data_IF_186585328800
#
_entry.id   IF_186585328800
#
_cell.length_a   1.000
_cell.length_b   1.000
_cell.length_c   1.000
_cell.angle_alpha   90.00
_cell.angle_beta   90.00
_cell.angle_gamma   90.00
#
_symmetry.space_group_name_H-M   'P 1'
#
loop_
_entity.id
_entity.type
_entity.pdbx_description
1 polymer ?
#
# COMPACT_ATOMS: atom_id res chain seq x y z
N UNK A 1 -18.20 -51.99 64.45
CA UNK A 1 -17.69 -50.65 63.76
C UNK A 1 -18.46 -49.44 64.54
N UNK A 2 -18.27 -48.53 63.85
CA UNK A 2 -19.01 -47.39 64.83
C UNK A 2 -19.87 -46.47 63.49
N UNK A 3 -21.29 -47.07 63.71
CA UNK A 3 -21.97 -46.39 62.75
C UNK A 3 -21.78 -44.81 62.69
N UNK A 4 -21.96 -44.06 63.56
CA UNK A 4 -21.42 -43.14 63.78
C UNK A 4 -20.29 -42.08 63.12
N UNK A 5 -19.30 -42.82 62.98
CA UNK A 5 -18.22 -42.19 62.34
C UNK A 5 -18.53 -42.77 61.08
N UNK A 6 -18.88 -43.57 60.60
CA UNK A 6 -19.03 -43.68 59.15
C UNK A 6 -19.92 -43.31 58.25
N UNK A 7 -20.42 -42.36 59.06
CA UNK A 7 -21.74 -41.66 58.93
C UNK A 7 -21.39 -40.28 58.67
N UNK A 8 -20.63 -39.80 59.50
CA UNK A 8 -19.91 -38.85 59.73
C UNK A 8 -18.45 -38.24 58.32
N UNK A 9 -17.94 -39.67 57.85
CA UNK A 9 -16.88 -39.74 56.82
C UNK A 9 -17.57 -40.01 56.05
N UNK A 10 -18.73 -39.86 55.32
CA UNK A 10 -19.86 -40.30 54.53
C UNK A 10 -19.99 -38.66 54.01
N UNK A 11 -20.51 -38.13 54.64
CA UNK A 11 -20.89 -36.53 54.55
C UNK A 11 -19.75 -35.67 54.56
N UNK A 12 -18.66 -35.68 55.04
CA UNK A 12 -17.49 -35.30 54.62
C UNK A 12 -17.23 -35.65 53.33
N UNK A 13 -17.22 -36.79 52.49
CA UNK A 13 -16.71 -37.28 51.12
C UNK A 13 -17.95 -36.46 50.15
N UNK A 14 -19.53 -36.44 50.14
CA UNK A 14 -20.18 -35.47 49.80
C UNK A 14 -19.92 -34.50 49.56
N UNK A 15 -19.41 -33.72 50.94
CA UNK A 15 -18.96 -31.95 50.43
C UNK A 15 -17.78 -32.09 49.93
N UNK A 16 -16.80 -33.10 50.35
CA UNK A 16 -15.52 -32.81 48.95
C UNK A 16 -15.83 -32.80 47.96
N UNK A 17 -16.59 -34.34 47.53
CA UNK A 17 -16.75 -33.87 45.95
C UNK A 17 -17.79 -33.13 45.58
N UNK A 18 -18.47 -32.71 46.15
CA UNK A 18 -19.52 -31.48 45.50
C UNK A 18 -18.67 -30.33 45.82
N UNK A 19 -17.81 -29.77 46.21
CA UNK A 19 -16.74 -28.74 46.26
C UNK A 19 -15.40 -28.54 45.15
N UNK A 20 -15.42 -29.89 44.84
CA UNK A 20 -14.23 -30.02 43.01
C UNK A 20 -15.44 -30.25 42.45
N UNK A 21 -16.72 -30.90 42.18
CA UNK A 21 -17.33 -30.10 40.99
C UNK A 21 -17.40 -29.14 40.70
N UNK A 22 -17.96 -28.09 41.61
CA UNK A 22 -18.14 -26.68 41.51
C UNK A 22 -16.66 -25.94 41.21
N UNK A 23 -15.56 -26.22 42.03
CA UNK A 23 -14.75 -25.66 41.41
C UNK A 23 -13.99 -26.01 39.78
N UNK A 24 -14.47 -27.65 38.99
CA UNK A 24 -14.31 -27.41 37.67
C UNK A 24 -15.08 -26.89 36.63
N UNK A 25 -16.36 -26.72 37.29
CA UNK A 25 -17.14 -26.34 36.77
C UNK A 25 -17.21 -24.38 36.29
N UNK A 26 -16.59 -23.80 37.49
CA UNK A 26 -15.97 -22.72 37.40
C UNK A 26 -14.95 -22.10 36.85
N UNK A 27 -13.78 -23.41 37.02
CA UNK A 27 -12.62 -23.24 35.71
C UNK A 27 -13.37 -23.40 34.36
N UNK A 28 -14.22 -24.31 34.18
CA UNK A 28 -14.83 -24.82 32.94
C UNK A 28 -15.46 -23.34 32.27
N UNK A 29 -16.12 -22.34 33.32
CA UNK A 29 -17.47 -21.58 32.68
C UNK A 29 -15.42 -20.19 32.57
N UNK A 30 -14.49 -20.02 33.13
CA UNK A 30 -13.70 -19.03 32.81
C UNK A 30 -13.16 -20.18 31.61
N UNK A 31 -12.33 -21.10 31.15
CA UNK A 31 -11.90 -21.31 30.27
C UNK A 31 -12.58 -20.57 28.52
N UNK A 32 -14.38 -21.12 29.08
CA UNK A 32 -15.06 -20.12 28.15
C UNK A 32 -15.36 -18.85 27.58
N UNK A 33 -14.85 -18.31 28.84
CA UNK A 33 -15.14 -16.91 28.75
C UNK A 33 -13.86 -16.24 28.08
N UNK A 34 -12.88 -16.68 28.40
CA UNK A 34 -11.42 -16.59 27.79
C UNK A 34 -11.40 -16.96 26.41
N UNK A 35 -11.56 -18.32 25.68
CA UNK A 35 -12.03 -18.85 24.32
C UNK A 35 -13.26 -17.37 23.57
N UNK A 36 -14.24 -17.34 23.69
CA UNK A 36 -15.30 -15.98 23.80
C UNK A 36 -14.34 -14.97 23.32
N UNK A 37 -14.00 -14.39 24.40
CA UNK A 37 -12.63 -12.99 24.29
C UNK A 37 -11.52 -13.06 23.20
N UNK A 38 -11.36 -14.31 23.15
CA UNK A 38 -10.37 -14.20 21.82
C UNK A 38 -10.50 -14.39 21.03
N UNK A 39 -11.97 -14.81 20.69
CA UNK A 39 -12.16 -15.21 19.49
C UNK A 39 -13.41 -13.60 18.83
N UNK A 40 -13.71 -13.12 19.90
CA UNK A 40 -13.99 -11.39 19.63
C UNK A 40 -12.80 -10.68 19.57
N UNK A 41 -11.63 -11.10 20.15
CA UNK A 41 -10.26 -10.28 19.34
C UNK A 41 -10.07 -10.78 17.89
N UNK A 42 -10.05 -11.76 17.86
CA UNK A 42 -9.45 -12.50 16.47
C UNK A 42 -10.48 -11.77 14.86
N UNK A 43 -11.94 -11.93 15.66
CA UNK A 43 -12.29 -11.46 14.87
C UNK A 43 -12.55 -10.08 14.36
N UNK A 44 -12.01 -9.23 15.34
CA UNK A 44 -11.78 -7.46 15.01
C UNK A 44 -10.43 -7.13 14.56
N UNK A 45 -9.68 -8.07 14.90
CA UNK A 45 -7.92 -7.84 14.24
C UNK A 45 -8.45 -8.56 12.64
N UNK A 46 -8.98 -9.51 12.09
CA UNK A 46 -9.77 -9.62 10.85
C UNK A 46 -10.60 -8.51 10.37
N UNK A 47 -10.83 -7.79 10.47
CA UNK A 47 -12.07 -6.98 10.36
C UNK A 47 -11.13 -5.41 10.13
N UNK A 48 -10.09 -5.41 10.90
CA UNK A 48 -9.23 -4.54 10.70
C UNK A 48 -8.18 -4.63 9.27
N UNK A 49 -7.48 -6.18 9.08
CA UNK A 49 -6.97 -6.23 8.07
C UNK A 49 -7.86 -6.08 7.14
N UNK A 50 -8.75 -6.71 7.33
CA UNK A 50 -9.63 -6.37 5.65
C UNK A 50 -9.98 -4.83 5.38
N UNK A 51 -10.07 -4.16 6.68
CA UNK A 51 -10.49 -2.96 6.27
C UNK A 51 -9.11 -2.17 5.26
N UNK A 52 -7.98 -2.24 6.46
CA UNK A 52 -6.91 -2.11 5.92
C UNK A 52 -6.36 -2.55 4.18
N UNK A 53 -6.46 -3.70 3.78
CA UNK A 53 -6.49 -4.16 2.71
C UNK A 53 -7.90 -3.73 1.26
N UNK A 54 -8.48 -3.50 1.72
CA UNK A 54 -9.89 -2.81 0.75
C UNK A 54 -9.16 -0.97 0.49
N UNK A 55 -8.88 -0.48 1.81
CA UNK A 55 -8.07 1.20 1.34
C UNK A 55 -7.05 0.91 1.03
N UNK A 56 -5.93 -0.27 0.87
CA UNK A 56 -4.68 -0.41 0.02
C UNK A 56 -5.01 -0.91 -1.46
N UNK A 57 -6.19 -1.66 -1.77
CA UNK A 57 -6.51 -1.76 -3.37
C UNK A 57 -6.93 -0.28 -3.54
N UNK A 58 -7.64 0.56 -3.17
CA UNK A 58 -8.20 1.49 -3.62
C UNK A 58 -7.06 2.46 -3.71
N UNK A 59 -5.85 2.66 -3.38
CA UNK A 59 -5.08 3.34 -3.11
C UNK A 59 -4.05 2.75 -4.93
N UNK A 60 -4.25 1.81 -4.60
CA UNK A 60 -3.72 0.63 -6.09
C UNK A 60 -4.59 1.40 -7.54
N UNK A 61 -5.92 1.71 -7.42
CA UNK A 61 -6.92 1.98 -8.13
C UNK A 61 -6.32 3.01 -8.65
N UNK A 62 -6.02 4.25 -7.48
CA UNK A 62 -6.60 5.30 -8.22
C UNK A 62 -4.86 5.55 -8.95
N UNK A 63 -3.83 4.97 -8.38
CA UNK A 63 -2.56 5.20 -8.85
C UNK A 63 -2.44 4.22 -10.24
N UNK A 64 -3.43 3.29 -11.15
CA UNK A 64 -3.52 2.43 -11.83
C UNK A 64 -4.40 3.64 -12.88
N UNK A 65 -5.03 4.68 -12.37
CA UNK A 65 -6.16 5.43 -13.28
C UNK A 65 -4.98 6.98 -13.42
N UNK A 66 -4.67 7.39 -12.39
CA UNK A 66 -3.81 8.31 -12.49
C UNK A 66 -2.64 7.63 -13.44
N UNK A 67 -1.96 6.21 -14.16
CA UNK A 67 -1.20 6.63 -14.34
C UNK A 67 -1.14 6.20 -15.74
N UNK A 68 -2.64 5.75 -16.45
CA UNK A 68 -3.10 5.70 -17.74
C UNK A 68 -3.44 7.57 -17.80
N UNK A 69 -3.84 7.76 -17.14
CA UNK A 69 -4.20 9.27 -17.66
C UNK A 69 -3.23 9.96 -18.31
N UNK A 70 -1.72 9.87 -17.64
CA UNK A 70 -0.59 10.43 -17.93
C UNK A 70 -0.17 9.98 -19.01
N UNK A 71 0.34 8.71 -19.20
CA UNK A 71 0.09 7.86 -20.58
C UNK A 71 -0.49 8.85 -21.96
N UNK A 72 -1.76 8.28 -21.43
CA UNK A 72 -2.97 8.94 -22.94
C UNK A 72 -2.11 10.61 -22.90
N UNK A 73 -2.15 11.67 -21.75
CA UNK A 73 -1.56 12.43 -21.73
C UNK A 73 -0.15 13.13 -22.86
N UNK A 74 1.07 12.02 -22.55
CA UNK A 74 2.13 11.36 -23.22
C UNK A 74 2.03 11.33 -24.70
N UNK A 75 1.28 10.95 -25.06
CA UNK A 75 0.49 10.04 -26.21
C UNK A 75 0.68 11.55 -27.34
N UNK A 76 -0.73 11.85 -26.31
CA UNK A 76 -1.06 13.22 -26.96
C UNK A 76 0.05 13.71 -27.50
N UNK A 77 0.46 14.82 -26.47
CA UNK A 77 2.06 15.96 -26.67
C UNK A 77 2.76 14.94 -27.64
N UNK A 78 3.12 14.06 -27.94
CA UNK A 78 4.51 13.37 -28.67
C UNK A 78 3.26 13.66 -30.39
N UNK A 79 2.32 13.15 -30.12
CA UNK A 79 1.37 13.54 -31.47
C UNK A 79 2.07 14.88 -32.28
N UNK A 80 1.43 15.84 -31.19
CA UNK A 80 1.29 17.01 -31.18
C UNK A 80 2.39 17.82 -31.60
N UNK A 81 3.46 17.37 -31.03
CA UNK A 81 4.94 18.05 -31.29
C UNK A 81 5.62 17.26 -32.54
N UNK A 82 5.07 15.95 -32.76
CA UNK A 82 4.79 15.52 -34.45
C UNK A 82 4.57 16.32 -35.44
N UNK A 83 3.28 16.66 -35.07
CA UNK A 83 2.96 17.40 -36.34
C UNK A 83 3.85 18.68 -36.41
N UNK A 84 3.94 19.43 -35.52
CA UNK A 84 4.86 20.65 -35.54
C UNK A 84 6.48 20.23 -35.62
N UNK A 85 6.76 19.51 -35.77
CA UNK A 85 8.77 19.18 -36.01
C UNK A 85 8.21 18.79 -37.69
N UNK A 86 7.20 18.06 -38.41
CA UNK A 86 7.07 18.21 -39.80
C UNK A 86 6.60 19.25 -40.34
N UNK A 87 6.26 20.46 -39.89
CA UNK A 87 6.20 22.03 -40.37
C UNK A 87 7.46 22.65 -40.79
N UNK A 88 7.86 23.09 -41.63
CA UNK A 88 8.68 23.71 -41.65
C UNK A 88 8.26 25.26 -41.72
N UNK A 89 8.22 26.01 -40.83
CA UNK A 89 7.79 27.46 -40.69
C UNK A 89 8.75 27.83 -38.88
N UNK A 90 9.18 28.87 -40.03
CA UNK A 90 9.59 30.47 -39.05
C UNK A 90 9.90 30.36 -37.74
N UNK A 91 11.23 30.94 -37.24
CA UNK A 91 12.50 30.82 -35.90
C UNK A 91 10.84 31.25 -34.82
N UNK A 92 10.16 31.92 -35.09
CA UNK A 92 8.74 32.38 -33.96
C UNK A 92 8.62 31.28 -33.22
N UNK A 93 7.89 29.52 -34.22
CA UNK A 93 7.53 28.49 -33.62
C UNK A 93 8.35 27.60 -33.50
N UNK A 94 9.51 28.16 -33.62
CA UNK A 94 10.97 27.18 -32.85
C UNK A 94 10.43 27.76 -31.33
N UNK A 95 11.02 29.20 -31.37
CA UNK A 95 10.94 29.75 -29.76
C UNK A 95 9.95 29.09 -29.37
N UNK A 96 8.25 29.32 -29.61
CA UNK A 96 7.53 28.66 -29.11
C UNK A 96 7.43 27.13 -28.72
N UNK A 97 7.75 26.38 -29.37
CA UNK A 97 8.06 25.08 -29.33
C UNK A 97 9.79 24.88 -28.05
N UNK A 98 10.27 25.79 -27.91
CA UNK A 98 11.30 25.61 -26.95
C UNK A 98 10.65 26.23 -25.61
N UNK A 99 9.47 27.00 -25.49
CA UNK A 99 9.15 27.63 -24.44
C UNK A 99 8.12 26.40 -23.98
N UNK A 100 7.36 25.92 -24.60
CA UNK A 100 6.56 24.91 -24.45
C UNK A 100 7.34 23.09 -23.98
N UNK A 101 8.69 23.32 -24.45
CA UNK A 101 9.04 22.04 -24.25
C UNK A 101 9.62 22.04 -22.69
N UNK A 102 9.93 23.53 -22.69
CA UNK A 102 10.65 24.09 -20.74
C UNK A 102 9.84 23.80 -19.88
N UNK A 103 8.10 24.37 -20.05
CA UNK A 103 7.36 24.36 -19.04
C UNK A 103 6.56 22.88 -19.15
N UNK A 104 6.61 21.62 -20.52
CA UNK A 104 6.45 20.65 -19.91
C UNK A 104 7.24 19.74 -19.49
N UNK A 105 8.80 20.42 -19.22
CA UNK A 105 10.19 19.90 -18.30
C UNK A 105 9.52 20.33 -16.78
N UNK A 106 8.83 21.65 -16.53
CA UNK A 106 9.12 21.84 -15.21
C UNK A 106 7.73 21.44 -14.66
N UNK A 107 6.35 20.62 -15.50
CA UNK A 107 5.19 20.27 -14.88
C UNK A 107 5.70 18.62 -14.91
N UNK A 108 6.64 17.86 -15.54
CA UNK A 108 6.78 16.83 -15.41
C UNK A 108 8.24 16.35 -13.94
N UNK A 109 9.12 17.17 -13.76
CA UNK A 109 9.84 17.25 -12.61
C UNK A 109 8.90 17.27 -11.31
N UNK A 110 8.20 17.80 -11.42
CA UNK A 110 6.83 17.72 -10.51
C UNK A 110 6.35 15.73 -10.48
N UNK A 111 6.13 15.80 -11.42
CA UNK A 111 5.85 14.31 -11.27
C UNK A 111 6.60 13.08 -11.00
N UNK A 112 7.86 13.17 -11.37
CA UNK A 112 8.78 12.55 -11.24
C UNK A 112 8.64 12.57 -9.34
N UNK A 113 8.80 13.87 -8.65
CA UNK A 113 9.00 14.11 -7.38
C UNK A 113 7.27 13.20 -6.72
N UNK A 114 6.58 13.14 -7.26
CA UNK A 114 5.79 12.94 -6.65
C UNK A 114 5.56 11.12 -7.06
N UNK A 115 6.31 10.78 -7.59
CA UNK A 115 6.75 9.41 -8.06
C UNK A 115 7.44 9.09 -6.96
N UNK A 116 8.75 10.05 -6.91
CA UNK A 116 9.48 9.64 -5.92
C UNK A 116 9.23 9.05 -4.55
N UNK A 117 7.91 10.23 -4.14
CA UNK A 117 7.67 9.85 -2.75
C UNK A 117 6.66 8.70 -2.47
N UNK A 118 5.65 8.54 -3.95
CA UNK A 118 4.40 7.30 -3.99
C UNK A 118 6.10 6.36 -3.81
N UNK A 119 6.93 5.48 -4.44
CA UNK A 119 7.87 5.14 -3.98
C UNK A 119 8.66 4.60 -2.64
N UNK A 120 9.17 5.79 -2.11
CA UNK A 120 9.55 5.78 -0.99
C UNK A 120 8.47 5.37 0.12
N UNK A 121 6.47 5.58 -0.40
CA UNK A 121 5.60 5.11 0.83
C UNK A 121 5.34 3.65 0.03
N UNK A 122 5.51 3.18 -0.69
CA UNK A 122 5.06 2.27 -1.04
C UNK A 122 6.08 0.97 -1.02
N UNK A 123 7.63 1.22 -1.26
CA UNK A 123 8.41 0.21 -0.82
C UNK A 123 8.53 -0.56 0.49
N UNK A 124 8.35 -0.20 1.37
CA UNK A 124 8.59 -0.65 2.81
C UNK A 124 7.49 -2.26 2.81
N UNK A 125 6.43 -1.71 2.11
CA UNK A 125 4.92 -2.64 2.46
C UNK A 125 5.04 -4.14 1.32
N UNK A 126 6.09 -3.79 0.29
CA UNK A 126 5.89 -4.44 -0.84
C UNK A 126 7.10 -5.61 -0.63
N UNK A 127 6.56 -6.98 -1.20
CA UNK A 127 7.73 -8.13 -1.32
C UNK A 127 9.07 -7.81 -2.09
N UNK A 128 9.55 -8.97 -1.65
CA UNK A 128 11.14 -8.31 -2.39
C UNK A 128 11.08 -8.92 -4.02
N UNK A 129 10.18 -9.21 -4.54
CA UNK A 129 9.87 -9.43 -5.86
C UNK A 129 9.40 -8.16 -6.84
N UNK A 130 8.51 -7.23 -5.95
CA UNK A 130 8.14 -6.32 -5.89
C UNK A 130 8.66 -4.70 -6.35
N UNK A 131 9.77 -4.91 -5.12
CA UNK A 131 10.64 -4.11 -4.72
C UNK A 131 11.71 -4.05 -5.92
N UNK A 132 11.82 -5.43 -5.96
CA UNK A 132 12.54 -5.13 -7.36
C UNK A 132 12.51 -4.59 -8.43
N UNK A 133 11.34 -4.45 -8.68
CA UNK A 133 10.53 -4.50 -9.76
C UNK A 133 10.37 -2.63 -9.71
N UNK A 134 9.60 -2.38 -8.76
CA UNK A 134 9.49 -1.18 -8.69
C UNK A 134 10.52 -0.01 -8.96
N UNK A 135 11.65 -0.48 -7.89
CA UNK A 135 13.08 -0.12 -7.95
C UNK A 135 13.99 -0.34 -9.77
N UNK A 136 13.91 -1.42 -10.60
CA UNK A 136 14.03 -1.02 -11.91
C UNK A 136 13.03 -0.23 -12.80
N UNK A 137 11.56 0.34 -12.51
CA UNK A 137 11.46 1.31 -13.08
C UNK A 137 11.57 2.15 -13.16
N UNK A 138 11.67 2.88 -11.51
CA UNK A 138 12.23 3.76 -11.35
C UNK A 138 13.69 4.77 -11.53
N UNK A 139 14.30 3.09 -11.95
CA UNK A 139 15.86 3.73 -12.62
C UNK A 139 15.30 4.14 -14.29
N UNK A 140 14.95 3.28 -14.80
CA UNK A 140 14.60 3.52 -16.32
C UNK A 140 14.23 5.27 -16.16
N UNK A 141 12.81 5.35 -15.29
CA UNK A 141 12.43 6.64 -15.49
C UNK A 141 12.96 7.96 -15.59
N UNK A 142 14.33 7.46 -14.23
CA UNK A 142 15.20 8.46 -14.34
C UNK A 142 16.20 8.63 -15.69
N UNK A 143 16.27 7.56 -16.11
CA UNK A 143 17.45 7.86 -16.95
C UNK A 143 16.81 7.97 -18.22
N UNK A 144 15.66 8.17 -18.77
CA UNK A 144 15.19 8.47 -19.67
C UNK A 144 14.83 10.54 -19.45
N UNK A 145 14.58 10.50 -17.91
CA UNK A 145 14.30 11.90 -17.65
C UNK A 145 15.86 12.80 -17.94
N UNK A 146 16.86 12.01 -17.37
CA UNK A 146 18.16 12.88 -17.38
C UNK A 146 18.57 12.91 -18.92
N UNK A 147 18.22 12.25 -19.79
CA UNK A 147 18.19 11.96 -21.71
C UNK A 147 17.58 13.42 -21.92
N UNK A 148 16.20 13.73 -21.87
CA UNK A 148 15.41 14.64 -21.86
C UNK A 148 16.12 15.60 -21.12
N UNK A 149 16.23 16.00 -20.09
CA UNK A 149 17.40 17.41 -19.43
C UNK A 149 18.48 17.69 -20.39
N UNK A 150 19.14 16.73 -20.93
CA UNK A 150 20.51 16.65 -21.51
C UNK A 150 19.86 17.32 -23.13
N UNK A 151 18.31 16.49 -23.85
CA UNK A 151 18.38 17.44 -24.96
C UNK A 151 17.84 18.57 -25.19
N UNK A 152 17.03 19.22 -24.01
CA UNK A 152 16.48 20.38 -24.00
C UNK A 152 18.16 21.33 -23.93
N UNK A 153 18.93 21.13 -22.72
CA UNK A 153 19.72 21.96 -22.74
C UNK A 153 20.68 21.72 -24.19
N UNK A 154 21.16 20.39 -25.00
CA UNK A 154 21.55 20.92 -26.08
C UNK A 154 20.79 21.76 -27.16
N UNK A 155 19.47 21.86 -27.05
CA UNK A 155 18.95 22.36 -27.87
C UNK A 155 18.56 24.44 -27.48
N UNK A 156 19.03 24.61 -26.11
CA UNK A 156 19.35 26.03 -25.74
C UNK A 156 20.40 26.33 -25.95
N UNK A 157 21.30 25.92 -25.97
CA UNK A 157 22.90 25.98 -26.58
C UNK A 157 23.23 25.87 -27.81
N UNK A 158 22.57 25.46 -28.64
CA UNK A 158 22.88 25.26 -30.57
C UNK A 158 21.92 26.13 -30.84
N UNK A 159 21.25 27.41 -30.32
CA UNK A 159 20.54 28.32 -30.92
C UNK A 159 21.76 29.90 -30.82
#
# INVERSE_FOLDING_TARGET
LNPTAMAQQLEEAQVSLLSQMRLADAENTDALQQLEDQWSTAIQDAAAIIQSKEAQLQDVTDYCRQTKAVETTLEKLTAELDVVRSTEESSLKEAERLSSSQRSMEENRTVLGQMLLAHTKVCPHLSRSERATAQADYKNLQVQWRGLERAVERSLYNI
#
